data_IF_573176491815
#
_entry.id   IF_573176491815
#
_cell.length_a   1.000
_cell.length_b   1.000
_cell.length_c   1.000
_cell.angle_alpha   90.00
_cell.angle_beta   90.00
_cell.angle_gamma   90.00
#
_symmetry.space_group_name_H-M   'P 1'
#
loop_
_entity.id
_entity.type
_entity.pdbx_description
1 polymer ?
#
# COMPACT_ATOMS: atom_id res chain seq x y z
N UNK A 1 -41.37 -8.40 -22.38
CA UNK A 1 -40.74 -8.85 -21.48
C UNK A 1 -40.16 -7.30 -21.35
N UNK A 2 -40.20 -6.88 -21.28
CA UNK A 2 -39.52 -5.21 -20.64
C UNK A 2 -38.02 -5.36 -19.77
N UNK A 3 -37.35 -4.77 -20.30
CA UNK A 3 -35.96 -4.77 -19.95
C UNK A 3 -36.12 -3.51 -19.11
N UNK A 4 -35.94 -3.66 -17.95
CA UNK A 4 -35.99 -2.86 -17.06
C UNK A 4 -34.47 -2.06 -17.20
N UNK A 5 -33.89 -0.75 -17.46
CA UNK A 5 -32.66 -0.70 -17.21
C UNK A 5 -32.16 -0.92 -15.83
N UNK A 6 -30.90 -1.96 -15.44
CA UNK A 6 -30.32 -2.12 -14.22
C UNK A 6 -29.61 -0.93 -14.20
N UNK A 7 -30.33 0.00 -12.95
CA UNK A 7 -29.35 1.17 -12.49
C UNK A 7 -28.13 0.93 -12.31
N UNK A 8 -27.69 1.94 -13.24
CA UNK A 8 -26.01 2.14 -13.46
C UNK A 8 -25.68 1.78 -11.90
N UNK A 9 -25.24 1.05 -11.30
CA UNK A 9 -24.68 1.70 -9.95
C UNK A 9 -23.37 1.97 -9.95
N UNK A 10 -23.31 3.43 -9.86
CA UNK A 10 -22.03 4.31 -10.49
C UNK A 10 -21.50 4.04 -8.87
N UNK A 11 -20.28 3.31 -9.18
CA UNK A 11 -19.06 2.82 -8.45
C UNK A 11 -18.53 4.53 -7.60
N UNK A 12 -18.11 4.53 -6.35
CA UNK A 12 -18.10 5.85 -5.57
C UNK A 12 -17.11 6.17 -6.12
N UNK A 13 -16.68 7.00 -6.64
CA UNK A 13 -14.87 7.53 -6.62
C UNK A 13 -14.44 7.35 -5.02
N UNK A 14 -13.26 6.46 -5.31
CA UNK A 14 -12.56 7.00 -3.93
C UNK A 14 -11.63 7.43 -4.07
N UNK A 15 -11.02 8.37 -3.18
CA UNK A 15 -10.05 9.34 -2.33
C UNK A 15 -8.69 8.56 -1.63
N UNK A 16 -7.83 7.92 -2.27
CA UNK A 16 -6.87 7.04 -1.94
C UNK A 16 -5.68 7.81 -1.56
N UNK A 17 -5.33 8.14 -0.43
CA UNK A 17 -3.78 8.49 -0.03
C UNK A 17 -2.59 7.12 0.11
N UNK A 18 -1.71 7.90 -1.01
CA UNK A 18 -0.18 6.69 -1.26
C UNK A 18 1.00 7.23 -0.47
N UNK A 19 1.45 7.13 0.13
CA UNK A 19 2.38 7.13 1.25
C UNK A 19 3.94 6.82 0.47
N UNK A 20 4.86 7.42 0.18
CA UNK A 20 6.15 6.97 -0.54
C UNK A 20 7.21 7.86 0.05
N UNK A 21 8.20 7.54 -0.45
CA UNK A 21 9.55 8.25 -0.06
C UNK A 21 10.68 7.20 -0.85
N UNK A 22 11.80 8.34 -1.13
CA UNK A 22 13.10 8.28 -2.17
C UNK A 22 13.20 6.42 -1.75
N UNK A 23 13.83 5.73 -2.58
CA UNK A 23 13.74 4.32 -2.67
C UNK A 23 12.71 3.75 -2.29
N UNK A 24 11.44 4.18 -2.27
CA UNK A 24 10.12 3.21 -2.91
C UNK A 24 10.44 1.93 -3.86
N UNK A 25 9.99 0.61 -3.65
CA UNK A 25 10.30 0.16 -4.78
C UNK A 25 9.41 0.43 -5.41
N UNK A 26 9.98 0.29 -7.08
CA UNK A 26 9.59 0.98 -8.41
C UNK A 26 7.91 0.30 -8.81
N UNK A 27 7.80 -0.56 -8.60
CA UNK A 27 6.49 -1.66 -9.26
C UNK A 27 5.24 -1.53 -8.07
N UNK A 28 5.37 -1.71 -6.49
CA UNK A 28 5.05 -1.46 -5.75
C UNK A 28 4.42 -0.37 -5.68
N UNK A 29 4.64 1.02 -6.33
CA UNK A 29 4.56 2.74 -6.17
C UNK A 29 3.49 2.57 -7.70
N UNK A 30 4.27 1.90 -8.64
CA UNK A 30 3.48 2.77 -10.04
C UNK A 30 2.46 1.94 -10.69
N UNK A 31 2.69 0.33 -10.39
CA UNK A 31 1.12 -0.92 -10.47
C UNK A 31 -0.02 -0.11 -9.90
N UNK A 32 0.48 -0.25 -8.48
CA UNK A 32 -1.18 0.11 -7.80
C UNK A 32 -1.77 1.58 -7.75
N UNK A 33 -0.82 2.34 -8.01
CA UNK A 33 -1.30 3.81 -8.60
C UNK A 33 -2.21 3.55 -10.17
N UNK A 34 -1.60 2.94 -11.44
CA UNK A 34 -2.32 2.78 -12.48
C UNK A 34 -4.05 1.97 -12.07
N UNK A 35 -3.27 1.32 -11.71
CA UNK A 35 -4.49 0.08 -11.59
C UNK A 35 -5.89 0.63 -11.15
N UNK A 36 -4.88 1.89 -9.53
CA UNK A 36 -7.05 2.44 -9.03
C UNK A 36 -7.11 3.93 -10.07
N UNK A 37 -6.46 4.09 -10.72
CA UNK A 37 -6.27 5.01 -11.76
C UNK A 37 -7.13 4.71 -12.70
N UNK A 38 -7.17 3.50 -13.29
CA UNK A 38 -7.32 2.47 -14.18
C UNK A 38 -8.97 2.66 -13.96
N UNK A 39 -9.70 2.02 -12.58
CA UNK A 39 -11.08 2.06 -12.34
C UNK A 39 -11.76 3.04 -11.57
N UNK A 40 -10.73 4.15 -11.62
CA UNK A 40 -11.55 5.56 -11.81
C UNK A 40 -11.46 6.05 -10.45
N UNK A 41 -10.56 5.63 -9.38
CA UNK A 41 -10.41 6.13 -8.46
C UNK A 41 -8.99 7.66 -8.64
N UNK A 42 -9.21 8.10 -7.16
CA UNK A 42 -8.36 9.49 -7.12
C UNK A 42 -7.04 8.69 -6.38
N UNK A 43 -5.75 8.97 -6.70
CA UNK A 43 -5.00 8.35 -6.04
C UNK A 43 -4.00 10.34 -5.55
N UNK A 44 -3.58 10.15 -4.44
CA UNK A 44 -2.80 10.88 -4.22
C UNK A 44 -1.63 10.87 -3.74
N UNK A 45 -0.18 11.08 -3.63
CA UNK A 45 0.56 11.10 -3.20
C UNK A 45 1.51 11.97 -2.85
N UNK A 46 1.93 11.35 -1.28
CA UNK A 46 2.67 12.07 0.01
C UNK A 46 3.83 11.63 0.28
N UNK A 47 4.82 12.42 0.62
CA UNK A 47 6.31 11.96 1.04
C UNK A 47 6.67 13.38 1.89
N UNK A 48 6.90 13.20 3.28
CA UNK A 48 6.99 14.24 4.50
C UNK A 48 8.59 15.07 3.67
N UNK A 49 8.34 16.22 4.25
CA UNK A 49 9.35 17.11 3.26
C UNK A 49 9.22 17.35 1.74
N UNK A 50 8.38 16.77 1.08
CA UNK A 50 8.35 17.13 -0.02
C UNK A 50 6.48 17.57 -0.52
N UNK A 51 6.71 18.78 -1.52
CA UNK A 51 5.53 19.49 -1.90
C UNK A 51 5.05 18.69 -3.43
N UNK A 52 3.47 19.32 -3.59
CA UNK A 52 2.94 19.04 -4.91
C UNK A 52 4.17 19.08 -6.47
N UNK A 53 4.17 18.56 -6.86
CA UNK A 53 5.09 19.02 -8.67
C UNK A 53 6.49 18.66 -7.74
N UNK A 54 7.28 18.31 -6.81
CA UNK A 54 8.14 17.41 -6.50
C UNK A 54 8.14 15.69 -7.07
N UNK A 55 9.37 15.18 -7.06
CA UNK A 55 9.37 13.87 -6.72
C UNK A 55 10.08 13.04 -6.28
N UNK A 56 9.93 11.68 -5.80
CA UNK A 56 10.86 10.69 -5.19
C UNK A 56 11.69 9.72 -6.17
N UNK A 57 12.22 9.51 -6.31
CA UNK A 57 13.30 8.33 -6.46
C UNK A 57 12.77 7.21 -6.53
N UNK A 58 12.42 5.89 -7.26
CA UNK A 58 11.97 4.88 -6.73
C UNK A 58 13.53 4.26 -6.68
N UNK A 59 13.43 3.05 -6.40
CA UNK A 59 14.75 1.57 -7.07
C UNK A 59 13.37 0.36 -7.24
N UNK A 60 14.64 -0.30 -8.63
CA UNK A 60 14.34 -1.76 -8.92
C UNK A 60 14.64 -2.49 -7.96
N UNK A 61 14.25 -3.69 -7.13
CA UNK A 61 14.62 -4.95 -6.98
C UNK A 61 13.94 -5.67 -7.38
N UNK A 62 15.41 -6.79 -8.00
CA UNK A 62 15.47 -7.75 -8.52
C UNK A 62 15.52 -9.01 -7.81
N UNK A 63 15.27 -10.17 -8.28
CA UNK A 63 15.68 -11.45 -7.60
C UNK A 63 16.74 -11.98 -8.51
N UNK A 64 17.95 -11.83 -8.42
CA UNK A 64 19.24 -12.07 -9.50
C UNK A 64 19.89 -13.27 -9.23
N UNK A 65 19.48 -13.99 -8.15
CA UNK A 65 20.46 -14.99 -7.63
C UNK A 65 20.84 -15.11 -6.50
N UNK A 66 21.51 -14.19 -6.39
CA UNK A 66 22.04 -13.96 -4.73
C UNK A 66 21.05 -14.01 -3.49
N UNK A 67 22.07 -13.99 -2.68
CA UNK A 67 21.28 -14.16 -0.90
C UNK A 67 19.83 -13.60 -0.68
N UNK A 68 19.88 -12.18 -1.23
CA UNK A 68 18.93 -10.63 -1.16
C UNK A 68 18.80 -10.64 -2.55
N UNK A 69 17.83 -9.62 -2.75
CA UNK A 69 17.82 -8.98 -3.61
C UNK A 69 18.70 -7.64 -4.20
N UNK A 70 18.57 -7.79 -5.71
CA UNK A 70 19.37 -6.53 -6.00
C UNK A 70 18.93 -4.60 -5.84
N UNK A 71 19.43 -4.01 -5.68
CA UNK A 71 19.05 -2.68 -6.26
C UNK A 71 19.36 -1.67 -7.44
N UNK A 72 18.54 -0.85 -8.10
CA UNK A 72 18.96 -0.49 -8.88
C UNK A 72 18.29 0.94 -8.70
N UNK A 73 18.66 2.33 -9.26
CA UNK A 73 17.90 3.49 -9.63
C UNK A 73 16.56 2.92 -10.42
N UNK A 74 15.08 3.16 -10.21
CA UNK A 74 14.00 3.21 -11.13
C UNK A 74 13.53 4.72 -11.52
N UNK A 75 12.79 5.35 -11.64
CA UNK A 75 12.21 6.45 -11.90
C UNK A 75 11.99 7.58 -10.81
N UNK A 76 11.53 8.71 -11.39
CA UNK A 76 10.70 9.81 -10.65
C UNK A 76 9.44 9.71 -11.12
N UNK A 77 9.06 9.09 -9.15
CA UNK A 77 7.52 9.28 -8.89
C UNK A 77 6.89 10.69 -8.25
N UNK A 78 6.08 11.01 -8.97
CA UNK A 78 5.49 12.71 -8.74
C UNK A 78 4.91 12.55 -7.47
N UNK A 79 4.82 13.54 -6.71
CA UNK A 79 4.37 14.05 -5.30
C UNK A 79 3.11 14.57 -5.76
N UNK A 80 1.72 14.75 -5.52
CA UNK A 80 0.68 14.80 -6.33
C UNK A 80 0.17 15.80 -4.81
N UNK A 81 0.02 15.78 -3.77
CA UNK A 81 -0.46 16.24 -2.31
C UNK A 81 0.92 16.70 -1.44
N UNK A 82 0.40 17.33 -0.09
CA UNK A 82 1.27 18.25 0.36
C UNK A 82 1.19 17.51 2.07
N UNK A 83 2.16 16.85 2.24
CA UNK A 83 2.16 15.75 3.32
C UNK A 83 2.10 16.69 4.77
N UNK A 84 2.93 17.61 4.83
CA UNK A 84 1.93 18.55 5.92
C UNK A 84 0.65 19.13 5.63
N UNK A 85 0.14 19.02 5.29
CA UNK A 85 -1.69 19.87 4.51
C UNK A 85 -2.69 18.68 4.99
N UNK A 86 -1.80 17.47 4.72
CA UNK A 86 -2.74 15.96 4.38
C UNK A 86 -3.88 16.10 5.74
N UNK A 87 -5.38 16.39 5.62
CA UNK A 87 -6.00 16.10 6.21
C UNK A 87 -6.19 14.37 6.12
N UNK A 88 -6.10 13.52 6.72
CA UNK A 88 -6.55 11.93 6.64
C UNK A 88 -7.87 11.79 6.70
N UNK A 89 -8.91 12.63 7.02
CA UNK A 89 -10.36 12.29 7.14
C UNK A 89 -10.63 12.73 5.99
N UNK A 90 -10.54 13.25 5.11
CA UNK A 90 -10.51 13.53 3.83
C UNK A 90 -10.24 12.59 2.84
N UNK A 91 -9.88 11.20 3.10
CA UNK A 91 -9.44 10.06 2.42
C UNK A 91 -10.03 8.81 2.77
N UNK A 92 -10.35 8.43 1.99
CA UNK A 92 -11.26 6.74 2.12
C UNK A 92 -10.77 6.04 2.21
N UNK A 93 -8.98 5.43 2.03
CA UNK A 93 -8.14 4.32 2.28
C UNK A 93 -6.73 5.03 2.12
N UNK A 94 -5.56 3.77 2.06
CA UNK A 94 -4.25 4.31 2.45
C UNK A 94 -3.79 3.21 1.70
N UNK A 95 -2.27 3.01 0.83
CA UNK A 95 -1.21 2.42 0.02
C UNK A 95 -0.08 2.92 0.90
N UNK A 96 0.48 1.72 1.11
CA UNK A 96 1.79 1.93 1.98
C UNK A 96 2.85 1.05 0.82
N UNK A 97 3.62 1.22 0.11
CA UNK A 97 4.25 0.05 -0.99
C UNK A 97 5.97 0.18 -0.08
N UNK A 98 6.56 -0.87 -0.34
CA UNK A 98 7.62 -1.01 0.22
C UNK A 98 9.14 -0.39 -0.64
N UNK A 99 10.07 -1.19 -0.40
CA UNK A 99 11.36 -0.78 -1.24
C UNK A 99 12.16 -0.34 0.60
N UNK A 100 12.98 0.29 0.31
CA UNK A 100 13.69 0.67 1.61
C UNK A 100 13.24 1.94 2.44
N UNK A 101 12.29 2.71 1.54
CA UNK A 101 11.33 3.99 2.09
C UNK A 101 10.42 3.53 3.55
N UNK A 102 10.12 2.63 3.58
CA UNK A 102 9.67 2.47 5.06
C UNK A 102 10.60 2.17 6.38
N UNK A 103 11.86 1.79 6.18
CA UNK A 103 12.39 1.93 7.07
C UNK A 103 13.26 3.26 7.67
N UNK A 104 12.95 4.36 7.26
CA UNK A 104 13.32 5.86 7.84
C UNK A 104 11.62 6.71 7.80
N UNK A 105 10.59 6.15 6.86
CA UNK A 105 9.31 6.60 6.73
C UNK A 105 8.57 6.37 8.61
N UNK A 106 9.10 4.97 8.88
CA UNK A 106 8.34 4.75 10.07
C UNK A 106 9.17 5.40 11.49
N UNK A 107 10.13 6.20 11.33
CA UNK A 107 10.55 7.38 11.97
C UNK A 107 10.17 8.37 12.25
N UNK A 108 9.42 8.89 11.18
CA UNK A 108 8.54 10.19 11.24
C UNK A 108 6.96 10.22 12.14
N UNK A 109 7.08 11.07 13.47
CA UNK A 109 5.89 10.68 14.11
C UNK A 109 4.57 11.14 13.48
N UNK A 110 4.71 11.87 12.55
CA UNK A 110 3.20 12.17 11.73
C UNK A 110 2.82 11.45 10.71
N UNK A 111 3.86 10.38 10.50
CA UNK A 111 3.92 9.34 9.28
C UNK A 111 2.94 7.86 10.16
N UNK A 112 3.51 8.24 11.56
CA UNK A 112 2.58 6.95 12.42
C UNK A 112 1.10 7.77 12.81
N UNK A 113 0.95 9.24 13.02
CA UNK A 113 -0.44 9.34 13.43
C UNK A 113 -1.05 9.18 12.04
N UNK A 114 -0.68 9.38 10.78
CA UNK A 114 -1.51 9.27 9.51
C UNK A 114 -1.73 7.82 9.46
N UNK A 115 -0.93 6.49 9.83
CA UNK A 115 -1.30 5.02 9.79
C UNK A 115 -2.62 4.98 10.65
N UNK A 116 -2.29 5.44 11.88
CA UNK A 116 -2.80 5.00 13.16
C UNK A 116 -5.12 5.67 12.88
N UNK A 117 -4.77 6.83 12.16
CA UNK A 117 -6.12 7.53 11.74
C UNK A 117 -6.76 7.06 10.91
N UNK A 118 -6.08 5.91 9.96
CA UNK A 118 -6.60 5.08 9.04
C UNK A 118 -7.23 3.94 9.78
N UNK A 119 -5.64 3.33 10.40
CA UNK A 119 -6.63 1.89 11.35
C UNK A 119 -7.72 2.78 12.23
N UNK A 120 -7.70 3.52 13.11
CA UNK A 120 -8.81 3.74 14.07
C UNK A 120 -9.75 4.49 13.63
N UNK A 121 -10.44 4.44 12.06
CA UNK A 121 -11.22 5.22 11.09
C UNK A 121 -11.88 3.71 10.44
N UNK A 122 -11.23 2.72 10.75
CA UNK A 122 -11.73 1.22 9.83
C UNK A 122 -11.69 1.72 8.60
N UNK A 123 -10.77 2.78 8.00
CA UNK A 123 -10.58 2.34 6.76
C UNK A 123 -9.43 1.68 6.23
N UNK A 124 -9.78 1.03 4.90
CA UNK A 124 -9.00 0.36 4.23
C UNK A 124 -7.41 0.68 4.25
N UNK A 125 -6.94 -0.22 4.35
CA UNK A 125 -5.21 -0.53 3.82
C UNK A 125 -4.45 -1.02 3.70
N UNK A 126 -3.79 -0.87 2.19
CA UNK A 126 -3.08 -1.58 1.23
C UNK A 126 -2.05 -1.58 1.86
N UNK A 127 -1.14 -2.63 2.68
CA UNK A 127 0.46 -2.46 2.43
C UNK A 127 1.39 -3.75 1.91
N UNK A 128 2.32 -3.27 0.93
CA UNK A 128 3.10 -4.47 0.78
C UNK A 128 4.62 -4.21 1.09
N UNK A 129 5.59 -5.62 0.66
CA UNK A 129 6.89 -5.78 1.09
C UNK A 129 7.46 -5.19 2.44
N UNK A 130 7.85 -4.03 2.29
CA UNK A 130 8.41 -3.29 3.40
C UNK A 130 7.52 -2.61 4.49
N UNK A 131 6.42 -2.13 3.35
CA UNK A 131 5.54 -1.27 4.07
C UNK A 131 4.95 -1.41 5.05
N UNK A 132 5.11 -2.97 5.58
CA UNK A 132 4.53 -3.28 6.97
C UNK A 132 5.72 -2.96 8.65
N UNK A 133 6.98 -2.66 8.18
CA UNK A 133 7.74 -1.86 8.93
C UNK A 133 6.74 -0.37 9.83
N UNK A 134 6.03 0.33 8.60
CA UNK A 134 5.30 1.07 9.29
C UNK A 134 3.93 1.15 10.38
N UNK A 135 3.42 -0.66 9.30
CA UNK A 135 2.33 -0.57 10.54
C UNK A 135 2.76 -1.40 11.73
N UNK A 136 3.99 -1.97 12.03
CA UNK A 136 4.64 -2.54 13.09
C UNK A 136 4.65 -1.27 14.45
N UNK A 137 5.77 -0.19 13.43
CA UNK A 137 5.56 0.99 14.12
C UNK A 137 4.68 1.57 14.71
N UNK A 138 3.49 1.76 13.76
CA UNK A 138 2.35 2.23 14.04
C UNK A 138 1.11 1.41 14.95
N UNK A 139 1.70 0.42 15.52
CA UNK A 139 1.37 -0.35 16.78
C UNK A 139 0.08 -0.79 16.24
N UNK A 140 -0.32 -1.41 14.85
CA UNK A 140 -1.73 -1.66 14.62
C UNK A 140 -1.60 -3.21 13.84
N UNK A 141 -0.29 -4.04 14.19
CA UNK A 141 -0.86 -4.84 14.06
C UNK A 141 -0.85 -5.95 14.58
N UNK A 142 -0.87 -5.57 16.13
CA UNK A 142 -1.42 -6.43 16.95
C UNK A 142 -2.75 -7.23 17.06
N UNK A 143 -2.66 -8.36 16.97
CA UNK A 143 -4.08 -9.45 17.08
C UNK A 143 -4.31 -9.47 15.49
N UNK A 144 -3.66 -9.04 14.48
CA UNK A 144 -3.52 -9.13 12.98
C UNK A 144 -3.01 -10.13 12.13
N UNK A 145 -3.66 -10.95 11.33
CA UNK A 145 -2.47 -11.61 10.45
C UNK A 145 -2.51 -11.52 9.61
N UNK A 146 -1.17 -11.17 8.63
CA UNK A 146 -0.49 -10.47 7.60
C UNK A 146 0.62 -11.01 7.06
N UNK A 147 0.97 -10.69 6.26
CA UNK A 147 2.43 -11.13 5.61
C UNK A 147 3.16 -10.17 4.97
N UNK A 148 4.54 -9.85 4.95
CA UNK A 148 5.12 -9.25 4.50
C UNK A 148 6.56 -9.69 3.46
N UNK A 149 7.27 -9.03 3.02
CA UNK A 149 8.64 -9.16 2.38
C UNK A 149 9.66 -10.23 3.20
N UNK A 150 9.95 -11.46 3.09
CA UNK A 150 10.06 -12.68 3.96
C UNK A 150 11.02 -11.82 5.65
N UNK A 151 12.34 -11.21 5.15
CA UNK A 151 12.72 -10.67 5.61
C UNK A 151 12.67 -9.57 6.94
N UNK A 152 10.73 -9.22 6.84
CA UNK A 152 10.17 -8.22 8.24
C UNK A 152 9.27 -9.40 8.75
N UNK A 153 9.31 -10.49 8.56
CA UNK A 153 8.43 -11.57 9.56
C UNK A 153 8.65 -11.42 11.08
N UNK A 154 9.94 -11.00 11.53
CA UNK A 154 10.68 -11.56 12.95
C UNK A 154 9.89 -9.50 13.20
N UNK A 155 9.37 -8.64 12.11
CA UNK A 155 9.38 -7.60 12.84
C UNK A 155 7.44 -7.30 13.54
N UNK A 156 6.96 -8.12 11.91
CA UNK A 156 5.66 -8.55 12.37
C UNK A 156 5.11 -9.20 13.50
N UNK A 157 5.66 -10.21 13.88
CA UNK A 157 5.44 -11.29 14.53
C UNK A 157 5.97 -9.93 16.34
N UNK A 158 7.25 -9.63 16.52
CA UNK A 158 7.26 -8.68 17.33
C UNK A 158 6.82 -7.75 17.79
N UNK A 159 5.61 -7.33 16.85
CA UNK A 159 4.42 -5.92 16.80
C UNK A 159 3.07 -6.82 16.81
N UNK A 160 3.18 -7.96 17.39
CA UNK A 160 1.74 -9.31 17.98
C UNK A 160 1.56 -9.27 16.62
N UNK A 161 1.70 -9.15 15.40
CA UNK A 161 0.70 -9.63 14.51
C UNK A 161 1.04 -11.40 14.35
N UNK A 162 0.07 -11.97 13.89
CA UNK A 162 0.28 -13.50 13.49
C UNK A 162 0.51 -13.54 11.67
N UNK A 163 1.90 -14.20 11.50
CA UNK A 163 2.41 -14.37 10.16
C UNK A 163 1.54 -15.18 9.60
N UNK A 164 1.70 -14.63 8.21
CA UNK A 164 0.85 -15.77 7.20
C UNK A 164 1.90 -16.14 6.28
N UNK A 165 2.22 -17.73 5.91
CA UNK A 165 3.00 -17.54 5.31
C UNK A 165 3.10 -17.27 3.59
N UNK A 166 4.18 -16.97 2.85
CA UNK A 166 4.54 -16.77 1.60
C UNK A 166 4.47 -17.89 0.89
N UNK A 167 3.54 -18.00 -0.21
CA UNK A 167 3.65 -19.33 -1.15
C UNK A 167 5.39 -18.78 -1.62
N UNK A 168 5.45 -20.26 -2.25
CA UNK A 168 6.56 -20.80 -3.55
C UNK A 168 6.84 -19.22 -5.07
N UNK A 169 5.44 -19.11 -4.89
CA UNK A 169 5.88 -17.61 -6.11
C UNK A 169 5.64 -16.54 -5.82
N UNK A 170 5.90 -15.92 -3.97
CA UNK A 170 5.47 -14.67 -3.72
C UNK A 170 4.54 -13.64 -4.03
N UNK A 171 3.49 -14.74 -4.40
CA UNK A 171 2.58 -13.79 -5.18
C UNK A 171 0.75 -14.04 -4.56
N UNK A 172 0.79 -14.47 -3.27
CA UNK A 172 -0.39 -14.46 -2.17
C UNK A 172 -0.37 -13.03 -1.73
N UNK A 173 -1.37 -12.53 -1.21
CA UNK A 173 -1.79 -11.88 -0.32
C UNK A 173 -2.65 -12.03 0.79
N UNK A 174 -2.91 -11.56 1.64
CA UNK A 174 -3.58 -11.54 2.70
C UNK A 174 -4.49 -10.63 3.40
N UNK A 175 -5.93 -10.75 3.64
CA UNK A 175 -6.77 -9.30 3.94
C UNK A 175 -7.14 -9.99 5.81
N UNK A 176 -7.36 -8.96 6.82
CA UNK A 176 -7.83 -8.93 7.87
C UNK A 176 -8.44 -8.04 8.25
N UNK A 177 -9.48 -7.69 8.25
CA UNK A 177 -10.44 -6.93 8.60
C UNK A 177 -10.55 -5.80 7.11
N UNK A 178 -10.00 -4.66 7.42
CA UNK A 178 -9.61 -3.21 6.60
C UNK A 178 -8.52 -3.66 6.22
N UNK A 179 -7.57 -3.96 6.66
CA UNK A 179 -5.82 -4.59 6.13
C UNK A 179 -5.53 -5.38 4.89
N UNK A 180 -5.16 -5.20 3.84
CA UNK A 180 -4.35 -6.28 2.83
C UNK A 180 -3.00 -5.84 3.13
N UNK A 181 -2.38 -6.86 3.08
CA UNK A 181 -0.95 -7.34 3.02
C UNK A 181 -0.36 -7.92 1.92
N UNK A 182 0.53 -7.60 1.47
CA UNK A 182 1.38 -8.78 0.42
C UNK A 182 2.94 -8.91 0.79
N UNK A 183 3.10 -9.73 0.26
CA UNK A 183 4.67 -10.18 0.25
C UNK A 183 5.88 -9.13 -0.72
N UNK A 184 5.57 -9.06 -1.64
CA UNK A 184 6.57 -8.52 -2.64
C UNK A 184 5.64 -8.18 -4.10
N UNK A 185 5.83 -7.47 -4.95
CA UNK A 185 5.82 -6.79 -6.25
C UNK A 185 4.94 -8.55 -7.32
N UNK A 186 5.21 -9.35 -6.96
CA UNK A 186 4.74 -10.26 -7.98
C UNK A 186 3.07 -10.72 -7.13
N UNK A 187 2.99 -10.08 -6.05
CA UNK A 187 1.50 -10.25 -5.37
C UNK A 187 0.82 -9.33 -5.73
N UNK A 188 1.23 -8.10 -6.86
CA UNK A 188 0.05 -7.22 -7.06
C UNK A 188 -1.00 -7.71 -7.29
N UNK A 189 -0.90 -8.47 -8.28
CA UNK A 189 -2.84 -8.79 -8.74
C UNK A 189 -3.50 -9.26 -7.44
N UNK A 190 -2.98 -10.23 -6.73
CA UNK A 190 -4.08 -10.74 -5.89
C UNK A 190 -4.23 -9.32 -4.64
N UNK A 191 -2.87 -9.03 -4.13
CA UNK A 191 -3.29 -7.89 -3.44
C UNK A 191 -4.19 -6.56 -3.96
N UNK A 192 -3.84 -6.36 -4.93
CA UNK A 192 -5.00 -5.12 -5.31
C UNK A 192 -6.28 -5.67 -5.80
N UNK A 193 -6.82 -7.10 -5.76
CA UNK A 193 -8.31 -7.65 -6.27
C UNK A 193 -8.59 -7.54 -4.80
N UNK A 194 -8.04 -7.53 -3.03
CA UNK A 194 -8.28 -7.81 -2.09
C UNK A 194 -8.58 -6.02 -1.83
N UNK A 195 -7.72 -5.52 -2.33
CA UNK A 195 -7.91 -3.88 -2.02
C UNK A 195 -9.00 -3.15 -2.26
N UNK A 196 -9.33 -3.47 -3.94
CA UNK A 196 -10.16 -3.42 -4.87
C UNK A 196 -11.81 -3.77 -3.90
N UNK A 197 -11.86 -4.96 -3.78
CA UNK A 197 -13.10 -5.44 -2.65
C UNK A 197 -13.11 -4.51 -1.60
N UNK A 198 -12.11 -4.59 -0.68
CA UNK A 198 -12.60 -3.75 0.17
C UNK A 198 -13.07 -2.11 0.00
N UNK A 199 -12.82 -1.35 -0.94
CA UNK A 199 -13.16 -0.60 -1.67
C UNK A 199 -14.31 -0.51 -2.12
N UNK A 200 -14.98 -1.48 -2.05
CA UNK A 200 -16.25 -1.83 -3.03
C UNK A 200 -16.35 -1.46 -4.61
N UNK A 201 -14.99 -1.73 -4.89
CA UNK A 201 -15.06 -1.63 -6.55
C UNK A 201 -15.11 -3.22 -6.95
N UNK A 202 -15.98 -3.33 -7.94
CA UNK A 202 -16.22 -4.59 -8.83
C UNK A 202 -16.08 -3.99 -10.00
N UNK A 203 -14.95 -5.57 -10.56
CA UNK A 203 -14.48 -5.41 -12.00
C UNK A 203 -15.21 -6.84 -12.68
N UNK A 204 -16.27 -6.07 -13.62
CA UNK A 204 -16.92 -7.29 -14.64
C UNK A 204 -16.33 -7.52 -15.61
N UNK A 205 -15.50 -9.06 -15.99
CA UNK A 205 -15.45 -9.68 -16.98
C UNK A 205 -16.15 -10.48 -17.91
#
# INVERSE_FOLDING_TARGET
MRFEPNEDRIMAVKKILMLVGDYVEDYEAMVPLQILQMVGHKVYTVCPDKKPGDWVRTAIHDFEGDQTYSEKPGHRFAITADFDNVDPAKYDALVIPGGRSPEYLRLNPRVIELVRHFAAGDKPIASVCHGQQILAAAGILEGKRCTAYPAVRPEVERAGGTWCEVNETVSNAYTDGNLVTAPAWPAHPEWMRKFLDLLGTRIET
#
